data_IF_237623769794
#
_entry.id   IF_237623769794
#
_cell.length_a   1.000
_cell.length_b   1.000
_cell.length_c   1.000
_cell.angle_alpha   90.00
_cell.angle_beta   90.00
_cell.angle_gamma   90.00
#
_symmetry.space_group_name_H-M   'P 1'
#
loop_
_entity.id
_entity.type
_entity.pdbx_description
1 polymer ?
#
# COMPACT_ATOMS: atom_id res chain seq x y z
N UNK A 1 1.55 10.82 -14.94
CA UNK A 1 1.14 9.27 -14.05
C UNK A 1 -0.33 9.12 -14.41
N UNK A 2 -0.79 8.02 -14.02
CA UNK A 2 -2.14 7.62 -15.09
C UNK A 2 -3.38 7.84 -14.14
N UNK A 3 -3.91 8.64 -14.51
CA UNK A 3 -5.44 9.39 -13.47
C UNK A 3 -6.18 8.34 -13.61
N UNK A 4 -6.27 7.54 -12.10
CA UNK A 4 -7.75 6.49 -12.27
C UNK A 4 -8.80 6.98 -12.02
N UNK A 5 -9.99 6.99 -13.33
CA UNK A 5 -10.63 7.82 -12.85
C UNK A 5 -11.96 6.94 -12.30
N UNK A 6 -12.61 8.55 -11.20
CA UNK A 6 -13.49 7.41 -10.21
C UNK A 6 -14.81 8.17 -11.01
N UNK A 7 -16.10 7.92 -10.65
CA UNK A 7 -17.18 8.55 -10.53
C UNK A 7 -17.83 8.45 -9.25
N UNK A 8 -17.92 9.47 -8.59
CA UNK A 8 -19.11 10.18 -7.00
C UNK A 8 -19.86 10.06 -7.98
N UNK A 9 -20.86 9.15 -7.09
CA UNK A 9 -22.51 9.58 -7.37
C UNK A 9 -23.63 9.33 -6.50
N UNK A 10 -23.96 10.08 -5.98
CA UNK A 10 -24.72 10.55 -5.20
C UNK A 10 -26.65 10.54 -5.02
N UNK A 11 -27.39 10.16 -4.37
CA UNK A 11 -28.70 10.06 -5.23
C UNK A 11 -29.16 11.58 -5.11
N UNK A 12 -29.01 12.52 -4.42
CA UNK A 12 -29.26 13.74 -4.23
C UNK A 12 -28.04 14.67 -5.10
N UNK A 13 -26.82 14.11 -5.52
CA UNK A 13 -25.99 15.46 -6.35
C UNK A 13 -25.57 14.72 -7.91
N UNK A 14 -26.32 13.52 -8.18
CA UNK A 14 -25.95 12.77 -9.78
C UNK A 14 -24.63 12.69 -9.74
N UNK A 15 -24.13 12.53 -11.08
CA UNK A 15 -22.84 11.98 -11.12
C UNK A 15 -21.52 13.16 -11.45
N UNK A 16 -20.46 12.63 -10.65
CA UNK A 16 -19.48 13.39 -10.75
C UNK A 16 -18.00 12.87 -11.07
N UNK A 17 -17.60 13.68 -12.77
CA UNK A 17 -16.30 12.75 -12.44
C UNK A 17 -14.85 12.97 -12.00
N UNK A 18 -14.47 12.19 -11.08
CA UNK A 18 -13.60 12.51 -10.24
C UNK A 18 -11.89 11.86 -10.60
N UNK A 19 -11.03 12.68 -10.68
CA UNK A 19 -9.66 12.89 -11.12
C UNK A 19 -8.92 12.57 -9.85
N UNK A 20 -8.09 11.08 -9.88
CA UNK A 20 -6.93 10.52 -8.26
C UNK A 20 -5.71 11.55 -9.52
N UNK A 21 -5.17 11.92 -8.70
CA UNK A 21 -3.71 12.59 -8.86
C UNK A 21 -3.31 12.72 -7.04
N UNK A 22 -1.88 12.00 -7.28
CA UNK A 22 -0.81 11.98 -5.87
C UNK A 22 -1.87 11.36 -4.38
N UNK A 23 -3.03 10.76 -4.51
CA UNK A 23 -3.87 10.64 -3.68
C UNK A 23 -4.87 11.72 -3.15
N UNK A 24 -4.80 12.75 -3.87
CA UNK A 24 -5.94 13.75 -3.38
C UNK A 24 -7.06 13.29 -4.79
N UNK A 25 -8.24 13.88 -4.28
CA UNK A 25 -9.44 13.67 -5.12
C UNK A 25 -9.61 14.76 -6.02
N UNK A 26 -9.54 14.89 -7.06
CA UNK A 26 -9.89 16.53 -7.93
C UNK A 26 -11.54 16.48 -8.60
N UNK A 27 -12.28 17.01 -8.67
CA UNK A 27 -13.30 17.28 -9.48
C UNK A 27 -13.36 18.29 -10.49
N UNK A 28 -13.99 17.79 -11.66
CA UNK A 28 -13.71 18.93 -12.83
C UNK A 28 -15.17 20.24 -12.16
N UNK A 29 -14.53 21.16 -12.43
CA UNK A 29 -14.95 22.72 -11.60
C UNK A 29 -16.06 22.92 -12.37
N UNK A 30 -16.11 23.04 -13.60
CA UNK A 30 -17.30 23.28 -14.12
C UNK A 30 -18.57 22.47 -14.55
N UNK A 31 -18.34 21.17 -13.81
CA UNK A 31 -19.59 20.06 -14.28
C UNK A 31 -20.17 20.23 -12.68
N UNK A 32 -19.15 20.63 -11.79
CA UNK A 32 -19.71 21.11 -10.31
C UNK A 32 -20.36 21.92 -10.19
N UNK A 33 -20.13 23.18 -10.76
CA UNK A 33 -21.01 24.32 -10.57
C UNK A 33 -22.23 24.46 -11.57
N UNK A 34 -21.93 24.28 -12.68
CA UNK A 34 -23.59 23.28 -13.50
C UNK A 34 -24.14 22.61 -13.01
N UNK A 35 -23.41 21.29 -12.13
CA UNK A 35 -24.75 20.75 -11.99
C UNK A 35 -25.72 21.27 -10.51
N UNK A 36 -24.58 22.39 -9.46
CA UNK A 36 -24.94 23.39 -8.92
C UNK A 36 -26.32 23.97 -9.37
N UNK A 37 -26.16 24.78 -10.63
CA UNK A 37 -27.20 25.33 -11.01
C UNK A 37 -26.90 26.88 -11.34
N UNK A 38 -25.63 27.03 -11.54
CA UNK A 38 -24.84 28.19 -11.53
C UNK A 38 -25.28 28.82 -13.18
N UNK A 39 -25.71 29.73 -13.54
CA UNK A 39 -25.94 30.40 -14.72
C UNK A 39 -24.56 30.73 -15.49
N UNK A 40 -23.28 31.13 -14.68
CA UNK A 40 -21.93 31.47 -14.93
C UNK A 40 -21.23 30.10 -14.25
N UNK A 41 -20.95 29.27 -14.32
CA UNK A 41 -19.65 28.04 -13.42
C UNK A 41 -18.76 28.50 -13.02
N UNK A 42 -17.71 29.66 -14.74
CA UNK A 42 -16.60 30.36 -14.31
C UNK A 42 -16.29 31.59 -13.20
N UNK A 43 -17.55 32.14 -13.11
CA UNK A 43 -17.91 33.23 -12.24
C UNK A 43 -18.05 32.57 -10.65
N UNK A 44 -18.80 31.51 -10.54
CA UNK A 44 -18.79 30.84 -9.26
C UNK A 44 -17.44 30.59 -8.68
N UNK A 45 -17.41 29.45 -9.65
CA UNK A 45 -15.71 28.84 -8.91
C UNK A 45 -14.50 30.07 -8.73
N UNK A 46 -14.51 31.47 -9.36
CA UNK A 46 -13.60 31.97 -9.09
C UNK A 46 -14.27 33.32 -7.76
N UNK A 47 -15.43 33.22 -7.67
CA UNK A 47 -16.41 34.23 -6.09
C UNK A 47 -15.83 33.11 -5.13
N UNK A 48 -16.19 31.72 -4.81
CA UNK A 48 -16.59 30.99 -4.10
C UNK A 48 -15.27 30.07 -3.98
N UNK A 49 -14.24 30.02 -4.30
CA UNK A 49 -13.23 28.45 -4.38
C UNK A 49 -11.88 29.55 -4.34
N UNK A 50 -10.94 29.43 -3.27
CA UNK A 50 -9.56 29.59 -3.15
C UNK A 50 -8.86 29.14 -4.44
N UNK A 51 -7.46 30.21 -4.16
CA UNK A 51 -6.79 29.70 -5.16
C UNK A 51 -6.06 28.51 -5.21
N UNK A 52 -5.77 28.41 -3.85
CA UNK A 52 -4.88 26.85 -3.01
C UNK A 52 -5.66 25.72 -3.40
N UNK A 53 -7.23 25.86 -3.96
CA UNK A 53 -7.75 24.39 -3.57
C UNK A 53 -8.55 24.08 -5.62
N UNK A 54 -7.49 25.31 -6.34
CA UNK A 54 -8.11 25.35 -7.96
C UNK A 54 -6.85 24.86 -8.42
N UNK A 55 -7.06 23.90 -9.63
CA UNK A 55 -6.54 23.40 -10.45
C UNK A 55 -6.40 23.45 -11.95
N UNK A 56 -5.31 23.51 -12.67
CA UNK A 56 -5.38 22.67 -14.09
C UNK A 56 -5.13 21.36 -14.49
N UNK A 57 -5.78 20.31 -15.06
CA UNK A 57 -5.15 19.47 -15.51
C UNK A 57 -5.44 19.59 -17.13
N UNK A 58 -4.51 18.47 -17.99
CA UNK A 58 -5.20 18.14 -18.99
C UNK A 58 -6.23 16.95 -19.19
N UNK A 59 -6.94 17.06 -20.36
CA UNK A 59 -7.99 16.03 -20.45
C UNK A 59 -8.52 15.46 -21.70
N UNK A 60 -8.55 14.73 -22.51
CA UNK A 60 -9.60 14.39 -23.42
C UNK A 60 -10.62 14.52 -23.72
N UNK A 61 -11.30 15.90 -24.31
CA UNK A 61 -12.88 16.13 -24.54
C UNK A 61 -13.09 15.70 -25.76
N UNK A 62 -14.38 15.75 -26.25
CA UNK A 62 -14.59 15.79 -27.85
C UNK A 62 -14.06 16.41 -28.88
N UNK A 63 -13.10 17.94 -27.81
CA UNK A 63 -12.23 18.34 -29.40
C UNK A 63 -11.01 18.28 -29.10
N UNK A 64 -10.84 17.01 -28.23
CA UNK A 64 -9.37 16.40 -28.26
C UNK A 64 -8.60 16.93 -26.54
N UNK A 65 -7.34 17.27 -27.02
CA UNK A 65 -7.04 17.21 -25.66
C UNK A 65 -6.80 18.64 -25.10
N UNK A 66 -7.71 19.53 -24.13
CA UNK A 66 -7.63 20.75 -23.83
C UNK A 66 -7.15 20.80 -22.29
N UNK A 67 -7.22 21.98 -21.79
CA UNK A 67 -6.76 22.27 -19.91
C UNK A 67 -8.34 22.32 -19.67
N UNK A 68 -8.62 22.23 -19.24
CA UNK A 68 -9.50 21.91 -17.97
C UNK A 68 -9.20 22.52 -16.57
N UNK A 69 -10.58 23.28 -15.55
CA UNK A 69 -10.07 23.65 -14.17
C UNK A 69 -10.59 22.88 -13.28
N UNK A 70 -9.95 21.87 -12.47
CA UNK A 70 -10.54 21.29 -11.50
C UNK A 70 -10.08 22.12 -10.33
N UNK A 71 -11.07 21.26 -8.68
CA UNK A 71 -11.14 21.85 -7.91
C UNK A 71 -10.98 20.47 -6.76
N UNK A 72 -9.87 20.61 -5.82
CA UNK A 72 -10.00 19.41 -4.92
C UNK A 72 -10.92 19.89 -3.82
N UNK A 73 -10.98 18.76 -2.89
CA UNK A 73 -12.01 18.26 -2.10
C UNK A 73 -12.60 19.34 -0.97
N UNK A 74 -11.34 20.35 -0.66
CA UNK A 74 -11.58 21.59 0.05
C UNK A 74 -12.70 22.58 -0.70
N UNK A 75 -12.12 23.06 -2.21
CA UNK A 75 -12.83 24.16 -3.09
C UNK A 75 -14.04 23.43 -3.34
N UNK A 76 -14.37 22.19 -3.50
CA UNK A 76 -15.67 21.57 -3.80
C UNK A 76 -16.61 22.11 -2.55
N UNK A 77 -16.34 21.66 -1.25
CA UNK A 77 -16.78 22.11 0.02
C UNK A 77 -17.14 23.78 0.37
N UNK A 78 -16.22 24.84 -0.36
CA UNK A 78 -16.36 25.97 -0.28
C UNK A 78 -17.26 26.46 -1.34
N UNK A 79 -17.48 25.51 -2.41
CA UNK A 79 -18.45 26.04 -3.36
C UNK A 79 -19.92 25.77 -3.09
N UNK A 80 -20.25 24.43 -2.13
CA UNK A 80 -21.68 24.28 -2.06
C UNK A 80 -21.89 25.04 -1.27
N UNK A 81 -20.93 25.27 0.36
CA UNK A 81 -21.15 25.80 1.55
C UNK A 81 -21.65 27.36 1.44
N UNK A 82 -21.17 28.34 0.55
CA UNK A 82 -21.33 29.31 -0.05
C UNK A 82 -22.19 29.75 -0.58
N UNK A 83 -22.74 28.78 -1.47
CA UNK A 83 -23.83 28.95 -2.55
C UNK A 83 -25.28 29.10 -2.05
N UNK A 84 -26.24 29.51 -2.96
CA UNK A 84 -27.84 29.99 -2.21
C UNK A 84 -29.03 29.06 -3.09
N UNK A 85 -28.16 28.54 -4.07
CA UNK A 85 -29.02 27.33 -5.15
C UNK A 85 -29.25 26.30 -4.21
N UNK A 86 -30.48 25.68 -4.30
CA UNK A 86 -31.48 24.81 -3.97
C UNK A 86 -30.81 23.52 -4.08
N UNK A 87 -30.25 23.40 -4.76
CA UNK A 87 -29.40 21.72 -5.20
C UNK A 87 -28.08 21.72 -3.94
N UNK A 88 -27.28 22.71 -3.80
CA UNK A 88 -26.32 23.22 -2.59
C UNK A 88 -27.25 22.90 -1.30
N UNK A 89 -28.44 24.09 -1.47
CA UNK A 89 -29.00 23.84 0.18
C UNK A 89 -29.40 22.79 0.52
N UNK A 90 -29.56 21.64 -0.02
CA UNK A 90 -29.89 19.80 0.16
C UNK A 90 -29.04 19.38 0.75
N UNK A 91 -27.65 19.43 -0.17
CA UNK A 91 -25.82 18.44 0.15
C UNK A 91 -25.80 19.46 1.48
N UNK A 92 -25.82 20.61 1.51
CA UNK A 92 -25.68 21.52 2.89
C UNK A 92 -26.39 20.84 4.11
N UNK A 93 -27.58 20.78 3.84
CA UNK A 93 -28.18 20.04 4.86
C UNK A 93 -28.09 19.05 5.17
N UNK A 94 -27.55 18.06 4.64
CA UNK A 94 -27.18 16.88 4.25
C UNK A 94 -25.96 16.39 5.32
N UNK A 95 -24.69 16.99 4.89
CA UNK A 95 -23.78 17.20 5.13
C UNK A 95 -23.64 17.35 6.86
N UNK A 96 -24.50 19.18 7.11
CA UNK A 96 -24.60 19.72 8.25
C UNK A 96 -25.53 18.91 9.69
N UNK A 97 -26.71 18.20 8.97
CA UNK A 97 -27.57 17.53 9.97
C UNK A 97 -27.22 16.12 9.99
N UNK A 98 -26.78 15.28 9.12
CA UNK A 98 -27.26 14.25 9.28
C UNK A 98 -25.53 13.33 9.23
N UNK A 99 -24.37 13.82 8.20
CA UNK A 99 -22.76 13.59 7.90
C UNK A 99 -22.51 14.05 9.03
N UNK A 100 -22.01 15.39 9.65
CA UNK A 100 -20.84 16.14 10.19
C UNK A 100 -21.82 15.33 12.20
N UNK A 101 -22.82 15.56 12.38
CA UNK A 101 -22.87 15.10 13.54
C UNK A 101 -22.68 13.67 13.82
N UNK A 102 -23.18 12.90 12.62
CA UNK A 102 -22.87 11.31 12.62
C UNK A 102 -21.31 11.03 13.09
N UNK A 103 -20.14 11.70 12.64
CA UNK A 103 -19.05 11.79 12.54
C UNK A 103 -18.52 11.50 13.99
N UNK A 104 -19.17 13.46 14.23
CA UNK A 104 -19.05 13.83 15.68
C UNK A 104 -19.63 12.93 16.89
N UNK A 105 -20.51 12.16 16.75
CA UNK A 105 -21.27 11.07 17.67
C UNK A 105 -20.14 9.71 17.64
N UNK A 106 -20.05 9.13 16.36
CA UNK A 106 -19.47 7.37 16.03
C UNK A 106 -19.17 7.05 15.60
N UNK A 107 -17.84 8.51 15.31
CA UNK A 107 -16.36 8.72 15.05
C UNK A 107 -16.11 7.98 13.18
N UNK A 108 -17.43 8.33 12.35
CA UNK A 108 -17.74 7.73 11.45
C UNK A 108 -19.03 8.21 10.62
N UNK A 109 -19.48 8.04 9.24
CA UNK A 109 -20.71 8.18 9.05
C UNK A 109 -20.87 6.94 7.59
N UNK A 110 -21.93 5.87 8.07
CA UNK A 110 -22.33 4.59 7.33
C UNK A 110 -23.43 5.39 6.55
N UNK A 111 -23.68 5.26 4.74
CA UNK A 111 -24.65 5.78 4.77
C UNK A 111 -26.03 4.81 4.80
N UNK A 112 -27.23 5.56 5.35
CA UNK A 112 -28.83 4.70 5.86
C UNK A 112 -28.31 4.29 7.38
N UNK A 113 -27.14 4.26 8.30
CA UNK A 113 -27.05 4.22 9.48
C UNK A 113 -28.32 4.81 10.60
N UNK A 114 -28.53 5.99 10.02
CA UNK A 114 -30.08 6.49 10.61
C UNK A 114 -31.12 5.93 10.90
N UNK A 115 -31.34 4.79 10.21
CA UNK A 115 -32.17 3.94 9.75
C UNK A 115 -31.96 2.34 10.46
N UNK A 116 -30.80 2.44 11.10
CA UNK A 116 -30.30 1.07 11.72
C UNK A 116 -30.30 1.62 12.77
N UNK A 117 -29.74 0.07 13.82
CA UNK A 117 -30.06 -0.03 15.36
C UNK A 117 -28.41 -0.32 15.27
N UNK A 118 -27.63 0.06 16.54
CA UNK A 118 -26.20 0.00 16.48
C UNK A 118 -26.21 -1.61 16.40
N UNK A 119 -27.04 -2.63 16.39
CA UNK A 119 -26.72 -4.48 16.26
C UNK A 119 -26.89 -4.00 14.63
N UNK A 120 -27.52 -3.62 13.85
CA UNK A 120 -27.57 -3.87 12.82
C UNK A 120 -26.16 -3.20 12.06
N UNK A 121 -25.52 -2.11 12.25
CA UNK A 121 -24.37 -0.88 12.05
C UNK A 121 -22.97 -2.42 12.13
N UNK A 122 -23.39 -2.53 13.44
CA UNK A 122 -22.05 -3.75 13.57
C UNK A 122 -22.12 -5.12 12.88
N UNK A 123 -23.68 -5.08 12.35
CA UNK A 123 -23.54 -6.45 11.73
C UNK A 123 -22.48 -6.23 10.32
N UNK A 124 -23.14 -4.73 9.73
CA UNK A 124 -22.96 -5.04 8.37
C UNK A 124 -20.94 -4.17 8.82
N UNK A 125 -20.68 -4.06 9.83
CA UNK A 125 -19.22 -3.13 9.92
C UNK A 125 -18.51 -4.98 9.60
N UNK A 126 -19.03 -5.76 10.73
CA UNK A 126 -18.38 -7.08 10.34
C UNK A 126 -18.43 -7.92 9.20
N UNK A 127 -19.97 -7.44 8.33
CA UNK A 127 -19.61 -8.26 6.85
C UNK A 127 -18.67 -7.75 6.04
N UNK A 128 -18.59 -6.17 6.07
CA UNK A 128 -17.54 -5.54 5.51
C UNK A 128 -16.24 -6.18 5.72
N UNK A 129 -15.58 -6.05 7.27
CA UNK A 129 -14.60 -6.90 7.85
C UNK A 129 -14.12 -8.23 7.42
N UNK A 130 -15.18 -8.79 7.27
CA UNK A 130 -15.11 -10.65 7.10
C UNK A 130 -15.18 -10.54 5.63
N UNK A 131 -15.51 -9.14 4.38
CA UNK A 131 -15.37 -9.49 3.26
C UNK A 131 -13.98 -9.15 2.70
N UNK A 132 -13.04 -7.49 3.85
CA UNK A 132 -11.72 -7.53 3.65
C UNK A 132 -10.74 -8.46 3.77
N UNK A 133 -11.16 -9.08 5.01
CA UNK A 133 -10.89 -10.25 5.35
C UNK A 133 -10.55 -11.54 4.18
N UNK A 134 -11.70 -11.83 3.65
CA UNK A 134 -11.83 -12.82 3.11
C UNK A 134 -10.57 -12.18 1.26
N UNK A 135 -10.88 -10.99 1.01
CA UNK A 135 -10.84 -10.83 -0.20
C UNK A 135 -8.63 -10.66 0.27
N UNK A 136 -8.41 -10.36 1.45
CA UNK A 136 -7.21 -10.82 1.58
C UNK A 136 -6.69 -12.25 2.06
N UNK A 137 -7.11 -12.51 2.34
CA UNK A 137 -7.29 -14.07 2.46
C UNK A 137 -6.59 -14.75 1.42
N UNK A 138 -8.05 -14.18 0.42
CA UNK A 138 -7.78 -15.31 -1.33
C UNK A 138 -6.32 -14.27 -1.39
N UNK A 139 -6.08 -13.15 -1.55
CA UNK A 139 -4.36 -12.79 -1.79
C UNK A 139 -3.18 -13.53 -0.61
N UNK A 140 -3.40 -13.86 0.07
CA UNK A 140 -2.42 -14.60 1.11
C UNK A 140 -2.60 -16.49 0.57
N UNK A 141 -4.00 -16.52 -0.14
CA UNK A 141 -4.07 -18.47 -0.57
C UNK A 141 -3.24 -18.26 -2.18
N UNK A 142 -3.33 -16.63 -3.25
CA UNK A 142 -2.58 -16.95 -3.96
C UNK A 142 -1.25 -17.07 -3.69
N UNK A 143 -0.50 -16.54 -2.40
CA UNK A 143 0.81 -16.34 -2.37
C UNK A 143 1.08 -17.91 -1.09
N UNK A 144 0.40 -18.42 -0.95
CA UNK A 144 -0.25 -19.57 -0.20
C UNK A 144 1.54 -20.83 -0.79
N UNK A 145 1.12 -21.12 -1.96
CA UNK A 145 1.85 -22.08 -2.37
C UNK A 145 3.42 -21.34 -2.95
N UNK A 146 3.53 -19.89 -2.43
CA UNK A 146 4.96 -19.98 -2.29
C UNK A 146 4.97 -19.68 -0.96
N UNK A 147 4.66 -19.53 0.27
CA UNK A 147 4.60 -19.96 1.85
C UNK A 147 4.93 -21.26 2.33
N UNK A 148 3.75 -22.43 1.48
CA UNK A 148 3.90 -23.59 1.63
C UNK A 148 5.33 -24.22 1.34
N UNK A 149 6.06 -23.72 0.78
CA UNK A 149 7.51 -24.18 0.66
C UNK A 149 8.15 -23.97 1.74
N UNK A 150 7.98 -22.95 2.59
CA UNK A 150 8.47 -22.05 3.51
C UNK A 150 9.11 -23.28 5.32
N UNK A 151 7.32 -23.32 4.63
CA UNK A 151 7.28 -24.36 6.55
C UNK A 151 7.95 -25.66 6.25
N UNK A 152 7.98 -25.90 5.39
CA UNK A 152 8.85 -27.61 5.12
C UNK A 152 10.39 -27.47 5.31
N UNK A 153 10.75 -26.05 4.72
CA UNK A 153 12.76 -25.50 5.02
C UNK A 153 12.27 -25.47 6.50
N UNK A 154 11.25 -25.14 7.06
CA UNK A 154 11.86 -24.90 9.03
C UNK A 154 11.75 -26.05 9.97
N UNK A 155 12.26 -27.45 9.16
CA UNK A 155 13.01 -28.31 9.95
C UNK A 155 14.31 -28.57 10.44
N UNK A 156 14.33 -28.53 11.96
CA UNK A 156 15.18 -29.20 12.47
C UNK A 156 16.60 -28.86 12.61
N UNK A 157 17.15 -27.89 11.61
CA UNK A 157 18.65 -27.43 12.22
C UNK A 157 18.37 -25.86 12.19
N UNK A 158 18.85 -25.69 13.30
CA UNK A 158 18.85 -23.89 14.21
C UNK A 158 20.14 -23.46 13.05
N UNK A 159 21.02 -24.08 12.56
CA UNK A 159 22.48 -23.38 11.58
C UNK A 159 22.44 -24.43 11.13
N UNK A 160 23.02 -24.08 9.83
CA UNK A 160 23.42 -24.71 8.07
C UNK A 160 24.57 -23.80 7.47
N UNK A 161 25.74 -24.88 7.47
CA UNK A 161 26.76 -24.15 6.32
C UNK A 161 26.26 -23.58 5.32
N UNK A 162 27.72 -23.06 4.61
CA UNK A 162 27.19 -22.66 3.02
C UNK A 162 26.93 -23.56 2.29
N UNK A 163 27.49 -24.69 2.51
CA UNK A 163 27.36 -25.84 1.09
C UNK A 163 25.94 -26.61 1.72
N UNK A 164 25.66 -27.08 2.88
CA UNK A 164 24.34 -27.14 3.25
C UNK A 164 22.75 -26.72 2.36
N UNK A 165 23.24 -25.26 2.73
CA UNK A 165 21.99 -24.12 2.64
C UNK A 165 22.17 -24.19 1.06
N UNK A 166 23.28 -24.36 0.17
CA UNK A 166 23.35 -24.09 -0.92
C UNK A 166 22.65 -25.03 -1.85
N UNK A 167 22.60 -26.45 -0.99
CA UNK A 167 22.16 -27.46 -1.75
C UNK A 167 20.48 -27.53 -1.39
N UNK A 168 20.02 -27.18 -0.21
CA UNK A 168 18.80 -26.63 0.26
C UNK A 168 18.18 -26.02 -0.86
N UNK A 169 18.90 -25.17 -1.53
CA UNK A 169 18.17 -23.74 -2.29
C UNK A 169 18.31 -24.33 -3.50
N UNK A 170 18.66 -25.53 -3.84
CA UNK A 170 19.30 -25.79 -5.05
C UNK A 170 20.30 -24.99 -6.36
N UNK A 171 21.34 -24.09 -5.53
CA UNK A 171 22.02 -23.55 -6.23
C UNK A 171 23.73 -24.03 -6.05
N UNK A 172 24.24 -23.94 -7.13
CA UNK A 172 25.85 -24.58 -6.92
C UNK A 172 26.06 -23.61 -5.58
N UNK A 173 27.54 -24.04 -5.15
CA UNK A 173 27.80 -23.73 -4.01
C UNK A 173 28.71 -22.22 -4.09
N UNK A 174 29.30 -22.20 -5.36
CA UNK A 174 30.19 -21.43 -5.84
C UNK A 174 29.60 -19.73 -6.15
N UNK A 175 27.99 -20.05 -6.91
CA UNK A 175 27.21 -19.40 -7.35
C UNK A 175 26.76 -18.84 -6.15
N UNK A 176 25.85 -19.18 -5.18
CA UNK A 176 25.64 -18.74 -4.04
C UNK A 176 26.47 -18.06 -3.09
N UNK A 177 27.64 -18.28 -3.05
CA UNK A 177 29.08 -18.02 -2.14
C UNK A 177 29.13 -16.50 -3.18
N UNK A 178 29.33 -16.24 -4.53
CA UNK A 178 29.66 -15.23 -5.41
C UNK A 178 28.43 -14.25 -5.24
N UNK A 179 27.00 -14.71 -5.34
CA UNK A 179 26.01 -14.04 -4.95
C UNK A 179 26.16 -13.48 -3.57
N UNK A 180 26.08 -13.92 -2.53
CA UNK A 180 26.51 -13.56 -1.26
C UNK A 180 27.02 -12.20 -0.94
N UNK A 181 28.50 -12.68 -1.81
CA UNK A 181 29.64 -11.50 -1.77
C UNK A 181 29.27 -10.34 -2.90
N UNK A 182 28.51 -10.76 -3.89
CA UNK A 182 28.01 -9.25 -4.76
C UNK A 182 27.06 -8.40 -3.98
N UNK A 183 25.93 -8.92 -3.40
CA UNK A 183 25.28 -8.09 -2.06
C UNK A 183 25.86 -7.87 -1.20
N UNK A 184 26.71 -8.00 -0.64
CA UNK A 184 27.93 -7.69 0.38
C UNK A 184 27.11 -7.76 1.32
N UNK A 185 26.57 -9.37 1.60
CA UNK A 185 26.07 -9.78 2.81
C UNK A 185 27.63 -10.63 3.01
N UNK A 186 28.67 -10.95 2.58
CA UNK A 186 29.53 -12.11 3.18
C UNK A 186 30.73 -11.35 2.71
N UNK A 187 31.87 -11.65 3.03
CA UNK A 187 33.29 -11.32 2.52
C UNK A 187 34.27 -12.62 2.95
N UNK A 188 35.67 -12.05 2.32
CA UNK A 188 36.48 -13.14 2.56
C UNK A 188 37.60 -12.30 3.37
N UNK A 189 38.10 -12.22 4.62
CA UNK A 189 39.00 -11.89 5.37
C UNK A 189 40.48 -12.45 4.52
N UNK A 190 41.74 -11.81 5.40
CA UNK A 190 43.04 -12.40 4.58
C UNK A 190 43.29 -13.79 4.64
N UNK A 191 42.49 -14.56 5.39
CA UNK A 191 42.75 -15.97 6.02
C UNK A 191 41.85 -16.24 4.87
N UNK A 192 41.04 -16.13 4.24
CA UNK A 192 40.25 -16.66 3.23
C UNK A 192 38.65 -17.14 3.45
N UNK A 193 38.65 -16.43 4.93
CA UNK A 193 37.59 -17.13 5.61
C UNK A 193 36.46 -16.27 5.24
N UNK A 194 35.41 -17.13 5.05
CA UNK A 194 34.05 -16.40 4.64
C UNK A 194 33.32 -15.66 5.91
N UNK A 195 32.81 -14.39 6.06
CA UNK A 195 32.72 -13.54 7.53
C UNK A 195 31.14 -12.96 6.97
N UNK A 196 30.13 -12.43 8.11
CA UNK A 196 29.47 -11.88 7.38
C UNK A 196 29.72 -10.34 8.04
N UNK A 197 29.16 -9.39 6.75
CA UNK A 197 29.25 -8.11 7.22
C UNK A 197 28.78 -7.03 8.21
N UNK A 198 28.99 -7.04 9.50
CA UNK A 198 28.25 -6.76 10.73
C UNK A 198 27.31 -5.76 10.59
N UNK A 199 27.38 -4.30 9.81
CA UNK A 199 26.21 -3.27 9.60
C UNK A 199 25.09 -4.19 8.66
N UNK A 200 25.07 -5.03 7.68
CA UNK A 200 24.28 -5.88 7.15
C UNK A 200 23.61 -7.21 7.81
N UNK A 201 24.38 -7.57 8.76
CA UNK A 201 24.12 -9.33 9.30
C UNK A 201 22.81 -8.63 10.62
N UNK A 202 21.25 -8.72 9.87
CA UNK A 202 20.31 -8.28 11.01
C UNK A 202 20.04 -10.06 11.54
N UNK A 203 21.10 -10.81 12.34
CA UNK A 203 20.92 -12.10 12.54
C UNK A 203 20.78 -13.28 11.32
N UNK A 204 21.30 -12.66 10.33
CA UNK A 204 20.94 -13.76 9.28
C UNK A 204 22.10 -14.64 8.98
N UNK A 205 23.47 -14.53 9.81
CA UNK A 205 24.54 -15.28 9.89
C UNK A 205 25.06 -15.42 11.17
N UNK A 206 25.69 -16.52 12.43
CA UNK A 206 26.31 -16.97 12.93
C UNK A 206 27.81 -17.46 12.98
N UNK A 207 28.33 -16.71 13.47
CA UNK A 207 30.20 -17.02 13.51
C UNK A 207 30.32 -18.08 14.92
N UNK A 208 30.44 -19.09 14.76
CA UNK A 208 30.83 -20.24 15.77
C UNK A 208 32.31 -20.22 15.41
N UNK A 209 33.32 -20.46 16.67
CA UNK A 209 34.19 -20.89 17.21
C UNK A 209 34.86 -22.13 17.39
N UNK A 210 35.56 -22.79 17.05
CA UNK A 210 35.91 -24.52 17.26
C UNK A 210 36.71 -24.43 18.28
N UNK A 211 37.24 -25.29 19.63
CA UNK A 211 37.88 -25.64 20.27
C UNK A 211 38.45 -26.95 19.94
N UNK A 212 39.29 -27.14 20.13
CA UNK A 212 40.36 -28.35 20.69
C UNK A 212 39.83 -29.04 21.85
N UNK A 213 39.94 -30.25 22.51
CA UNK A 213 39.51 -30.73 23.81
C UNK A 213 40.94 -30.13 24.89
N UNK A 214 41.82 -29.41 25.01
CA UNK A 214 42.98 -28.75 25.05
C UNK A 214 42.05 -27.00 25.25
N UNK A 215 41.29 -27.04 24.85
CA UNK A 215 40.46 -25.54 25.16
C UNK A 215 40.98 -24.50 24.08
N UNK A 216 41.78 -25.33 23.07
CA UNK A 216 43.09 -24.17 21.79
C UNK A 216 41.87 -24.01 21.03
N UNK A 217 41.66 -22.55 20.83
CA UNK A 217 41.24 -22.32 19.21
C UNK A 217 41.80 -22.59 17.85
N UNK A 218 40.83 -23.40 17.69
CA UNK A 218 41.33 -24.22 16.19
C UNK A 218 40.73 -23.41 14.94
N UNK A 219 39.62 -22.58 15.32
CA UNK A 219 39.08 -21.97 14.01
C UNK A 219 37.76 -21.21 14.57
N UNK A 220 37.28 -20.73 13.20
CA UNK A 220 35.98 -20.27 13.29
C UNK A 220 34.90 -20.35 12.09
N UNK A 221 33.95 -20.75 11.99
CA UNK A 221 33.03 -21.15 10.71
C UNK A 221 32.00 -20.29 11.09
N UNK A 222 31.59 -19.58 9.87
CA UNK A 222 30.25 -18.72 9.91
C UNK A 222 29.00 -19.96 9.32
N UNK A 223 28.00 -19.73 10.04
CA UNK A 223 26.34 -20.64 9.80
C UNK A 223 25.60 -19.46 9.53
N UNK A 224 24.45 -20.13 8.82
CA UNK A 224 23.48 -19.44 8.45
C UNK A 224 22.38 -20.15 9.41
N UNK A 225 21.78 -19.29 9.63
CA UNK A 225 20.36 -19.43 10.64
C UNK A 225 19.06 -19.81 9.95
N UNK A 226 18.04 -19.86 10.39
CA UNK A 226 16.26 -20.06 10.26
C UNK A 226 16.60 -18.72 8.90
N UNK A 227 16.28 -17.71 10.02
CA UNK A 227 16.36 -16.10 9.52
C UNK A 227 16.98 -15.71 8.35
N UNK A 228 18.26 -16.01 8.24
CA UNK A 228 18.97 -16.04 7.36
C UNK A 228 18.95 -17.09 5.91
N UNK A 229 18.16 -18.37 6.00
CA UNK A 229 17.45 -19.06 5.02
C UNK A 229 16.50 -17.98 3.90
N UNK A 230 15.66 -17.67 5.32
CA UNK A 230 14.40 -17.23 4.91
C UNK A 230 14.40 -16.01 4.34
N UNK A 231 15.68 -15.22 4.63
CA UNK A 231 15.90 -13.64 4.15
C UNK A 231 16.21 -14.18 2.46
N UNK A 232 17.58 -14.96 2.90
CA UNK A 232 18.55 -15.31 1.53
C UNK A 232 17.44 -15.91 -0.02
N UNK A 233 16.28 -16.96 0.38
CA UNK A 233 15.45 -17.44 -0.78
C UNK A 233 14.47 -16.52 -1.44
N UNK A 234 14.72 -15.19 -0.12
CA UNK A 234 13.38 -14.34 -0.98
C UNK A 234 14.00 -13.14 -1.79
N UNK A 235 15.28 -13.12 -1.39
CA UNK A 235 16.14 -12.48 -2.16
C UNK A 235 17.16 -13.07 -3.33
N UNK A 236 17.11 -14.31 -3.84
CA UNK A 236 17.26 -15.38 -4.79
C UNK A 236 15.75 -15.45 -5.40
N UNK A 237 14.79 -15.51 -4.81
CA UNK A 237 13.57 -15.31 -5.82
C UNK A 237 13.50 -13.39 -6.01
N UNK A 238 13.40 -13.09 -5.88
CA UNK A 238 13.59 -11.44 -6.50
C UNK A 238 14.48 -11.69 -7.56
N UNK A 239 15.97 -11.92 -7.49
CA UNK A 239 16.51 -12.15 -8.27
C UNK A 239 16.88 -12.65 -9.52
N UNK A 240 15.38 -13.55 -9.40
CA UNK A 240 14.80 -14.63 -10.95
C UNK A 240 15.88 -15.90 -10.40
N UNK A 241 16.53 -16.50 -9.67
CA UNK A 241 17.22 -17.45 -9.62
C UNK A 241 16.29 -18.77 -9.78
N UNK A 242 14.71 -18.78 -9.86
CA UNK A 242 13.43 -19.42 -9.91
C UNK A 242 12.75 -19.34 -10.51
N UNK A 243 12.89 -18.60 -11.22
CA UNK A 243 12.20 -17.97 -12.57
C UNK A 243 12.54 -18.92 -13.83
N UNK A 244 11.46 -20.01 -14.00
CA UNK A 244 11.41 -20.98 -15.58
C UNK A 244 10.29 -20.35 -16.43
#
# INVERSE_FOLDING_TARGET
MISNLKTFENKNFGKLTVIEKDGEFFFIANEVATMLGYVNPRKAIYDHVDEEDKGVTKWNTLGGIQNISIINESGLYSLILSSKLPQAKIFKAWVTREVLPSIRKNGGYIAGQEKKTNEELLADAILVANRIIAEREEEIEVLRPKADYYDKLVDYNLLTNFRNTAKELGIPQNQFISFLMDKGLIYRDKKKKLLPYADKNKGYFEVKEWVDPLGTLVGIQTFITPKGRHYLLILLDSEGFYNE
#
